data_IF_060190290707
#
_entry.id   IF_060190290707
#
_cell.length_a   1.000
_cell.length_b   1.000
_cell.length_c   1.000
_cell.angle_alpha   90.00
_cell.angle_beta   90.00
_cell.angle_gamma   90.00
#
_symmetry.space_group_name_H-M   'P 1'
#
loop_
_entity.id
_entity.type
_entity.pdbx_description
1 polymer ?
#
# COMPACT_ATOMS: atom_id res chain seq x y z
N UNK A 1 -0.78 17.07 -1.51
CA UNK A 1 -1.98 16.06 -2.10
C UNK A 1 -1.98 14.79 -1.13
N UNK A 2 -3.04 14.41 -0.91
CA UNK A 2 -3.14 12.78 -0.25
C UNK A 2 -4.01 11.97 -1.03
N UNK A 3 -3.13 10.84 -0.92
CA UNK A 3 -2.85 9.65 -1.79
C UNK A 3 -3.38 8.60 -0.74
N UNK A 4 -5.37 8.02 -1.10
CA UNK A 4 -5.73 6.72 -0.14
C UNK A 4 -4.90 5.82 -0.52
N UNK A 5 -4.29 5.22 0.57
CA UNK A 5 -3.89 3.81 0.27
C UNK A 5 -4.67 2.46 1.06
N UNK A 6 -4.72 1.75 -0.17
CA UNK A 6 -5.99 0.29 0.53
C UNK A 6 -5.50 -0.14 1.49
N UNK A 7 -6.38 -0.97 2.05
CA UNK A 7 -6.34 -1.63 3.13
C UNK A 7 -5.15 -2.78 3.18
N UNK A 8 -5.20 -3.68 2.17
CA UNK A 8 -4.44 -4.20 1.42
C UNK A 8 -3.18 -4.06 1.43
N UNK A 9 -2.65 -2.71 1.53
CA UNK A 9 -1.03 -2.51 0.86
C UNK A 9 -0.53 -1.86 1.72
N UNK A 10 -1.43 -1.72 3.32
CA UNK A 10 -0.88 -0.65 4.21
C UNK A 10 -1.11 -1.90 5.60
N UNK A 11 -0.23 -1.58 6.78
CA UNK A 11 -0.30 -2.89 7.89
C UNK A 11 -1.50 -1.96 9.07
N UNK A 12 -1.60 -2.45 10.02
CA UNK A 12 -2.69 -1.80 10.37
C UNK A 12 -1.99 -0.55 11.48
N UNK A 13 -1.18 0.03 11.32
CA UNK A 13 -0.27 0.75 12.29
C UNK A 13 0.30 1.78 10.73
N UNK A 14 -0.13 1.35 10.29
CA UNK A 14 0.26 2.66 8.88
C UNK A 14 -0.43 3.55 8.33
N UNK A 15 -0.01 4.67 8.06
CA UNK A 15 -0.80 5.66 7.90
C UNK A 15 -1.94 5.49 6.47
N UNK A 16 -2.67 6.10 6.70
CA UNK A 16 -3.92 5.67 6.27
C UNK A 16 -3.87 6.18 4.39
N UNK A 17 -2.87 7.40 4.45
CA UNK A 17 -2.50 8.41 3.07
C UNK A 17 -0.76 8.46 3.10
N UNK A 18 -0.64 8.65 1.63
CA UNK A 18 0.54 9.06 1.59
C UNK A 18 0.49 10.72 1.12
N UNK A 19 1.68 11.36 1.34
CA UNK A 19 1.92 12.60 0.88
C UNK A 19 2.35 12.75 -0.30
N UNK A 20 1.63 13.25 -1.77
CA UNK A 20 2.53 13.66 -2.97
C UNK A 20 1.89 14.89 -3.36
N UNK A 21 2.94 15.57 -4.37
CA UNK A 21 3.12 16.73 -5.26
C UNK A 21 2.63 16.26 -6.21
N UNK A 22 2.12 16.84 -6.83
CA UNK A 22 1.74 16.87 -8.39
C UNK A 22 2.87 17.45 -9.21
N UNK A 23 3.25 16.39 -10.17
CA UNK A 23 5.03 16.63 -11.21
C UNK A 23 4.03 17.10 -12.28
N UNK A 24 2.98 16.19 -13.24
CA UNK A 24 2.37 16.77 -14.37
C UNK A 24 1.41 16.50 -14.27
N UNK A 25 0.33 16.88 -15.51
CA UNK A 25 -0.72 16.56 -16.01
C UNK A 25 -0.87 15.61 -17.35
N UNK A 26 -1.15 15.04 -17.85
CA UNK A 26 -1.74 14.11 -18.97
C UNK A 26 -2.97 15.15 -19.64
N UNK A 27 -3.17 15.23 -20.57
CA UNK A 27 -4.07 15.41 -21.67
C UNK A 27 -5.92 15.05 -21.49
N UNK A 28 -5.71 13.86 -21.35
CA UNK A 28 -6.67 13.09 -20.65
C UNK A 28 -7.35 13.39 -19.19
N UNK A 29 -6.74 13.87 -18.50
CA UNK A 29 -6.68 14.72 -17.50
C UNK A 29 -6.32 13.78 -15.96
N UNK A 30 -5.48 13.12 -16.23
CA UNK A 30 -4.88 12.33 -15.10
C UNK A 30 -3.61 12.73 -14.60
N UNK A 31 -3.32 12.59 -13.37
CA UNK A 31 -2.48 13.09 -12.51
C UNK A 31 -1.31 12.50 -12.42
N UNK A 32 0.27 12.56 -12.59
CA UNK A 32 1.25 11.89 -11.91
C UNK A 32 1.99 12.67 -10.70
N UNK A 33 2.19 11.76 -9.85
CA UNK A 33 2.60 12.11 -8.78
C UNK A 33 4.11 11.66 -8.32
N UNK A 34 4.76 12.89 -7.31
CA UNK A 34 6.22 12.64 -7.09
C UNK A 34 5.81 12.06 -5.28
N UNK A 35 6.37 11.38 -4.85
CA UNK A 35 6.75 11.33 -3.11
C UNK A 35 8.02 11.38 -2.83
N UNK A 36 8.45 12.06 -1.24
CA UNK A 36 9.54 11.15 -1.20
C UNK A 36 10.67 10.48 -1.07
N UNK A 37 9.72 9.13 -1.58
CA UNK A 37 10.31 7.58 -1.99
C UNK A 37 10.45 7.84 -3.31
N UNK A 38 9.97 8.47 -3.95
CA UNK A 38 9.99 8.45 -5.49
C UNK A 38 8.70 8.71 -6.58
N UNK A 39 8.63 8.89 -7.35
CA UNK A 39 7.65 9.06 -8.83
C UNK A 39 7.10 7.34 -8.71
N UNK A 40 5.34 8.03 -8.38
CA UNK A 40 4.21 6.82 -8.48
C UNK A 40 4.26 6.46 -10.15
N UNK A 41 4.22 5.05 -10.61
CA UNK A 41 4.26 4.51 -11.30
C UNK A 41 2.73 4.92 -12.07
N UNK A 42 1.66 4.38 -11.39
CA UNK A 42 0.29 4.78 -11.86
C UNK A 42 -0.21 6.24 -11.33
N UNK A 43 -1.06 6.85 -12.49
CA UNK A 43 -1.65 7.91 -12.98
C UNK A 43 -2.87 8.26 -11.53
N UNK A 44 -3.08 9.30 -11.44
CA UNK A 44 -4.40 9.51 -10.69
C UNK A 44 -5.40 10.30 -11.16
N UNK A 45 -6.71 9.71 -11.28
CA UNK A 45 -7.80 10.14 -11.52
C UNK A 45 -8.01 11.67 -10.73
N UNK A 46 -8.75 12.89 -10.74
CA UNK A 46 -8.89 13.59 -9.61
C UNK A 46 -9.99 13.16 -8.19
N UNK A 47 -10.66 11.97 -8.40
CA UNK A 47 -11.19 11.59 -7.25
C UNK A 47 -10.67 10.38 -6.33
N UNK A 48 -9.31 10.21 -7.00
CA UNK A 48 -8.63 8.96 -5.95
C UNK A 48 -7.78 9.51 -4.80
N UNK A 49 -7.78 10.95 -4.87
CA UNK A 49 -6.90 11.63 -4.10
C UNK A 49 -7.85 13.19 -3.63
N UNK A 50 -7.20 13.66 -2.42
CA UNK A 50 -7.95 15.03 -1.62
C UNK A 50 -6.29 15.86 -1.76
N UNK A 51 -6.94 17.22 -1.97
CA UNK A 51 -6.24 18.18 -1.50
C UNK A 51 -5.86 18.22 0.15
N UNK A 52 -4.77 18.62 -0.17
CA UNK A 52 -4.24 18.93 1.30
C UNK A 52 -3.41 20.40 1.35
N UNK A 53 -4.10 21.51 2.14
CA UNK A 53 -3.78 22.66 2.12
C UNK A 53 -2.54 22.95 2.66
N UNK A 54 -1.52 22.12 3.81
CA UNK A 54 -0.33 22.29 4.02
C UNK A 54 0.96 21.78 2.99
N UNK A 55 1.90 22.21 3.02
CA UNK A 55 3.00 21.84 1.65
C UNK A 55 3.70 21.36 2.56
N UNK A 56 3.88 19.75 2.18
CA UNK A 56 4.58 19.34 3.14
C UNK A 56 5.88 18.70 2.30
N UNK A 57 6.25 18.68 0.69
CA UNK A 57 6.80 18.31 -0.06
C UNK A 57 6.80 19.40 -1.43
N UNK A 58 7.77 19.63 -1.75
CA UNK A 58 8.43 20.06 -3.43
C UNK A 58 8.71 19.47 -4.12
N UNK A 59 8.66 19.63 -5.80
CA UNK A 59 8.85 19.14 -6.84
C UNK A 59 10.96 18.46 -6.51
N UNK A 60 11.49 19.68 -6.20
CA UNK A 60 13.03 19.27 -6.25
C UNK A 60 13.19 17.96 -5.48
N UNK A 61 12.60 17.82 -3.78
CA UNK A 61 13.27 16.72 -3.07
C UNK A 61 12.09 15.38 -3.06
N UNK A 62 11.78 15.50 -4.44
CA UNK A 62 11.11 14.03 -5.17
C UNK A 62 12.52 13.08 -6.06
N UNK A 63 13.11 12.14 -5.22
CA UNK A 63 13.72 11.18 -6.19
C UNK A 63 12.93 10.97 -7.86
N UNK A 64 13.91 11.10 -8.76
CA UNK A 64 13.82 10.53 -10.08
C UNK A 64 13.91 8.75 -10.06
N UNK A 65 12.66 8.20 -9.53
CA UNK A 65 13.03 6.43 -8.97
C UNK A 65 11.58 6.17 -9.36
N UNK A 66 11.17 5.72 -9.78
CA UNK A 66 9.51 5.00 -10.37
C UNK A 66 9.13 4.32 -9.22
N UNK A 67 8.46 4.48 -8.21
CA UNK A 67 8.14 3.48 -7.27
C UNK A 67 6.49 3.45 -7.30
N UNK A 68 6.06 1.62 -6.77
CA UNK A 68 4.95 1.59 -6.89
C UNK A 68 3.98 2.06 -5.41
N UNK A 69 2.77 2.38 -5.23
CA UNK A 69 1.90 2.66 -4.13
C UNK A 69 2.25 1.84 -2.62
N UNK A 70 2.18 1.29 -3.27
CA UNK A 70 2.56 -0.70 -1.84
C UNK A 70 3.85 -0.05 -1.46
N UNK A 71 4.84 -0.12 -2.36
CA UNK A 71 6.18 0.15 -2.04
C UNK A 71 6.25 1.15 -1.08
N UNK A 72 5.89 2.31 -1.52
CA UNK A 72 5.74 3.71 -0.79
C UNK A 72 5.19 3.67 1.06
N UNK A 73 3.98 2.97 0.58
CA UNK A 73 3.19 2.56 1.80
C UNK A 73 4.63 1.72 3.19
N UNK A 74 4.89 0.46 2.52
CA UNK A 74 5.69 -0.24 3.02
C UNK A 74 6.79 0.77 3.38
N UNK A 75 7.74 1.81 2.58
CA UNK A 75 8.81 2.80 2.83
C UNK A 75 8.66 3.49 4.17
N UNK A 76 7.06 4.11 3.87
CA UNK A 76 6.89 4.99 4.71
C UNK A 76 6.08 4.64 6.27
N UNK A 77 5.91 3.48 6.12
CA UNK A 77 5.71 2.44 7.73
C UNK A 77 6.80 2.30 8.44
N UNK A 78 6.66 3.00 9.75
CA UNK A 78 6.92 2.99 10.81
C UNK A 78 7.38 1.51 11.50
N UNK A 79 6.43 0.41 11.09
CA UNK A 79 6.91 -1.01 11.45
C UNK A 79 7.34 -2.20 10.03
N UNK A 80 7.18 -2.92 10.49
CA UNK A 80 7.13 -4.18 8.88
C UNK A 80 6.82 -3.88 7.67
N UNK A 81 5.55 -3.08 7.46
CA UNK A 81 5.15 -3.07 6.48
C UNK A 81 4.46 -3.75 5.74
N UNK A 82 4.38 -4.95 6.46
CA UNK A 82 3.65 -6.07 6.00
C UNK A 82 1.92 -5.64 5.68
N UNK A 83 1.66 -5.31 4.83
CA UNK A 83 -0.04 -5.11 4.42
C UNK A 83 -0.21 -6.79 4.51
N UNK A 84 -1.62 -6.76 4.27
CA UNK A 84 -2.65 -8.19 4.47
C UNK A 84 -2.02 -8.92 3.44
N UNK A 85 -1.29 -10.19 3.86
CA UNK A 85 -1.10 -11.78 3.63
C UNK A 85 -2.67 -12.50 3.26
N UNK A 86 -2.83 -12.67 2.43
CA UNK A 86 -3.52 -14.13 2.69
C UNK A 86 -3.27 -15.35 1.73
N UNK A 87 -3.66 -16.24 2.19
CA UNK A 87 -3.46 -17.69 2.09
C UNK A 87 -4.38 -18.17 1.28
N UNK A 88 -4.70 -19.57 0.24
CA UNK A 88 -5.43 -19.50 -0.81
C UNK A 88 -5.55 -21.40 -0.53
N UNK A 89 -5.15 -21.52 0.77
CA UNK A 89 -5.45 -22.73 1.44
C UNK A 89 -6.47 -23.36 1.58
N UNK A 90 -7.31 -24.37 1.09
CA UNK A 90 -8.61 -25.16 1.24
C UNK A 90 -8.84 -26.25 2.40
N UNK A 91 -7.50 -26.05 3.26
CA UNK A 91 -7.34 -26.66 4.39
C UNK A 91 -6.80 -26.26 5.05
N UNK A 92 -7.24 -26.41 6.76
CA UNK A 92 -6.86 -25.84 7.98
C UNK A 92 -5.44 -25.80 8.01
N UNK A 93 -4.50 -25.13 6.98
CA UNK A 93 -3.38 -24.11 7.24
C UNK A 93 -2.77 -25.03 8.35
N UNK A 94 -2.55 -26.78 8.36
CA UNK A 94 -1.90 -27.43 9.74
C UNK A 94 0.06 -27.31 9.17
N UNK A 95 0.49 -26.85 8.31
CA UNK A 95 1.59 -26.87 7.64
C UNK A 95 2.19 -26.01 6.98
N UNK A 96 3.67 -26.43 6.87
CA UNK A 96 4.54 -24.88 6.15
C UNK A 96 4.42 -24.65 4.75
N UNK A 97 3.28 -25.98 4.31
CA UNK A 97 2.55 -25.53 3.02
C UNK A 97 1.06 -24.12 2.52
N UNK A 98 1.13 -23.73 3.93
CA UNK A 98 0.21 -22.46 4.31
C UNK A 98 2.03 -21.47 3.95
N UNK A 99 0.72 -20.28 2.94
CA UNK A 99 1.94 -19.10 2.41
C UNK A 99 1.99 -18.28 4.04
N UNK A 100 0.95 -18.36 4.93
CA UNK A 100 1.03 -17.56 6.10
C UNK A 100 1.89 -18.23 7.01
N UNK A 101 1.47 -19.84 7.16
CA UNK A 101 2.35 -20.03 8.26
C UNK A 101 3.94 -20.19 7.76
N UNK A 102 4.40 -20.19 6.66
CA UNK A 102 5.87 -20.19 6.24
C UNK A 102 6.48 -19.24 6.45
N UNK A 103 5.47 -18.08 6.35
CA UNK A 103 6.24 -16.84 6.69
C UNK A 103 6.15 -16.49 7.95
N UNK A 104 5.90 -17.43 8.52
CA UNK A 104 5.62 -17.09 10.60
C UNK A 104 4.38 -16.34 10.46
N UNK A 105 3.33 -15.38 10.02
CA UNK A 105 2.36 -15.12 9.71
C UNK A 105 0.98 -15.74 10.39
N UNK A 106 -0.12 -15.27 10.82
CA UNK A 106 -1.16 -15.84 11.07
C UNK A 106 -1.95 -15.53 10.15
N UNK A 107 -3.35 -16.64 10.10
CA UNK A 107 -4.10 -16.81 8.96
C UNK A 107 -5.50 -15.25 9.51
N UNK A 108 -5.65 -14.42 8.57
CA UNK A 108 -6.59 -13.47 9.05
C UNK A 108 -7.84 -13.57 8.36
N UNK A 109 -9.17 -13.30 8.77
CA UNK A 109 -10.38 -13.27 7.94
C UNK A 109 -10.45 -13.46 6.44
N UNK A 110 -9.56 -12.66 5.71
CA UNK A 110 -9.20 -12.87 4.25
C UNK A 110 -8.45 -14.02 3.73
N UNK A 111 -8.11 -14.90 4.39
CA UNK A 111 -7.60 -15.81 4.39
C UNK A 111 -8.50 -17.15 4.13
N UNK A 112 -9.53 -17.61 4.99
CA UNK A 112 -10.84 -18.35 4.94
C UNK A 112 -11.33 -17.25 5.48
N UNK A 113 -12.52 -17.30 4.66
CA UNK A 113 -13.87 -16.13 4.73
C UNK A 113 -14.37 -16.99 6.25
N UNK A 114 -15.24 -18.49 6.46
CA UNK A 114 -15.53 -19.25 7.15
C UNK A 114 -15.23 -20.51 7.70
N UNK A 115 -14.18 -21.05 6.70
CA UNK A 115 -13.33 -22.23 7.25
C UNK A 115 -12.49 -21.82 8.27
N UNK A 116 -13.07 -23.40 8.96
CA UNK A 116 -11.96 -23.33 9.92
C UNK A 116 -10.52 -23.78 10.02
N UNK A 117 -9.56 -22.73 10.55
CA UNK A 117 -8.10 -22.98 10.26
C UNK A 117 -7.17 -22.60 11.57
N UNK A 118 -6.42 -23.63 11.80
CA UNK A 118 -5.30 -23.66 13.19
C UNK A 118 -4.87 -23.13 13.43
N UNK A 119 -4.23 -22.50 12.03
CA UNK A 119 -3.26 -21.26 12.11
C UNK A 119 -3.73 -19.97 12.25
N UNK A 120 -4.78 -19.38 13.46
CA UNK A 120 -5.61 -18.04 13.87
C UNK A 120 -4.47 -17.64 14.82
#
# INVERSE_FOLDING_TARGET
>A
MRIKVPEVDRAKTDARSILAVVLSKTEDGFYKFGTKTGILKQLYAKCEFSVCEEIFLMKEDVPAVEVSLRLTAVKQSLGTGQGFRECYCKSKCPTNRCACRKNQLICNSKCHQSLDCTNK
#
